data_IF_031708364593
#
_entry.id   IF_031708364593
#
_cell.length_a   1.000
_cell.length_b   1.000
_cell.length_c   1.000
_cell.angle_alpha   90.00
_cell.angle_beta   90.00
_cell.angle_gamma   90.00
#
_symmetry.space_group_name_H-M   'P 1'
#
loop_
_entity.id
_entity.type
_entity.pdbx_description
1 polymer ?
#
# COMPACT_ATOMS: atom_id res chain seq x y z
N UNK A 1 19.95 14.27 25.83
CA UNK A 1 19.77 14.65 24.43
C UNK A 1 18.75 14.05 23.56
N UNK A 2 17.68 13.87 23.83
CA UNK A 2 16.35 13.22 23.45
C UNK A 2 16.71 13.41 21.64
N UNK A 3 16.45 11.81 21.40
CA UNK A 3 16.32 11.75 19.90
C UNK A 3 14.68 11.99 19.65
N UNK A 4 14.20 12.69 18.98
CA UNK A 4 12.85 13.31 18.68
C UNK A 4 12.56 13.43 17.39
N UNK A 5 12.89 12.79 16.25
CA UNK A 5 12.81 13.40 14.86
C UNK A 5 12.07 12.10 15.01
N UNK A 6 10.35 12.60 15.27
CA UNK A 6 8.94 11.22 14.72
C UNK A 6 9.21 10.72 13.54
N UNK A 7 8.41 9.98 13.42
CA UNK A 7 8.23 9.63 12.00
C UNK A 7 7.51 10.59 11.07
N UNK A 8 6.50 11.18 12.06
CA UNK A 8 5.59 12.22 11.34
C UNK A 8 6.35 13.04 11.36
N UNK A 9 7.40 13.62 11.22
CA UNK A 9 8.06 14.81 11.09
C UNK A 9 8.63 14.48 9.74
N UNK A 10 9.39 13.43 9.69
CA UNK A 10 10.25 12.86 8.30
C UNK A 10 9.24 12.50 7.01
N UNK A 11 7.78 12.11 8.23
CA UNK A 11 6.84 12.08 6.51
C UNK A 11 6.05 13.35 6.03
N UNK A 12 6.56 14.61 6.78
CA UNK A 12 5.72 16.09 6.79
C UNK A 12 7.12 16.56 5.41
N UNK A 13 8.07 15.84 5.70
CA UNK A 13 9.14 16.96 4.99
C UNK A 13 9.10 16.52 3.30
N UNK A 14 8.16 15.16 3.63
CA UNK A 14 8.30 14.82 2.16
C UNK A 14 6.75 14.80 1.12
N UNK A 15 7.19 15.20 0.10
CA UNK A 15 6.00 15.47 -0.66
C UNK A 15 4.57 14.90 -0.39
N UNK A 16 3.42 15.35 0.15
CA UNK A 16 2.41 14.51 0.09
C UNK A 16 2.52 12.70 -0.31
N UNK A 17 2.51 13.09 -2.10
CA UNK A 17 2.43 12.26 -2.47
C UNK A 17 3.10 10.61 -2.66
N UNK A 18 4.79 10.98 -2.09
CA UNK A 18 5.67 10.07 -1.72
C UNK A 18 5.65 9.87 -0.19
N UNK A 19 4.91 10.50 0.60
CA UNK A 19 4.93 10.22 2.10
C UNK A 19 3.76 9.04 2.06
N UNK A 20 2.66 9.71 1.72
CA UNK A 20 1.27 8.43 0.85
C UNK A 20 1.92 7.26 0.78
N UNK A 21 2.61 7.39 -0.25
CA UNK A 21 3.52 6.11 -0.77
C UNK A 21 4.10 4.85 0.22
N UNK A 22 4.33 6.23 0.98
CA UNK A 22 5.41 5.38 2.03
C UNK A 22 4.70 4.30 2.84
N UNK A 23 3.49 5.05 3.70
CA UNK A 23 2.48 5.02 4.48
C UNK A 23 1.79 3.90 3.84
N UNK A 24 1.01 3.84 2.43
CA UNK A 24 0.55 2.54 1.43
C UNK A 24 1.21 1.54 1.73
N UNK A 25 2.52 1.50 1.80
CA UNK A 25 3.49 0.43 1.41
C UNK A 25 3.90 -0.48 3.07
N UNK A 26 4.13 0.59 3.79
CA UNK A 26 4.19 -0.08 5.26
C UNK A 26 3.18 -0.14 6.00
N UNK A 27 1.88 0.27 6.23
CA UNK A 27 0.22 -0.23 6.98
C UNK A 27 -0.29 -1.34 5.72
N UNK A 28 0.06 -1.33 4.42
CA UNK A 28 -1.11 -2.22 3.83
C UNK A 28 -0.01 -3.26 2.87
N UNK A 29 0.88 -2.97 2.59
CA UNK A 29 1.93 -3.71 1.69
C UNK A 29 1.74 -3.32 0.25
N UNK A 30 1.16 -2.28 0.03
CA UNK A 30 0.98 -1.52 -1.48
C UNK A 30 1.82 -2.00 -2.47
N UNK A 31 1.06 -2.34 -3.52
CA UNK A 31 1.93 -2.61 -4.71
C UNK A 31 1.38 -1.44 -5.86
N UNK A 32 2.50 -1.67 -6.53
CA UNK A 32 2.04 -0.70 -7.90
C UNK A 32 0.93 -0.24 -8.41
N UNK A 33 -0.25 -0.93 -8.30
CA UNK A 33 -1.45 -1.23 -8.74
C UNK A 33 -2.16 -0.67 -7.66
N UNK A 34 -2.03 -0.77 -6.64
CA UNK A 34 -2.56 -0.05 -5.20
C UNK A 34 -1.95 1.41 -5.37
N UNK A 35 -1.01 1.45 -5.74
CA UNK A 35 -0.76 2.87 -5.18
C UNK A 35 -0.86 3.91 -6.74
N UNK A 36 -0.89 3.49 -7.67
CA UNK A 36 -1.22 4.14 -9.17
C UNK A 36 -3.04 4.41 -8.69
N UNK A 37 -3.67 2.85 -8.41
CA UNK A 37 -4.88 3.88 -7.90
C UNK A 37 -5.41 5.39 -6.86
N UNK A 38 -4.51 4.76 -5.74
CA UNK A 38 -4.54 5.53 -4.91
C UNK A 38 -4.10 7.07 -4.72
N UNK A 39 -3.52 7.07 -5.87
CA UNK A 39 -2.57 8.44 -6.21
C UNK A 39 -3.18 9.12 -7.38
N UNK A 40 -4.14 8.21 -8.25
CA UNK A 40 -4.56 8.54 -9.12
C UNK A 40 -3.69 9.03 -10.05
N UNK A 41 -2.56 8.15 -10.64
CA UNK A 41 -1.41 8.59 -11.48
C UNK A 41 -1.15 7.05 -12.14
N UNK A 42 -0.42 7.43 -13.25
CA UNK A 42 0.11 6.24 -13.70
C UNK A 42 0.83 4.72 -13.01
N UNK A 43 0.91 3.81 -13.51
CA UNK A 43 1.93 2.59 -12.95
C UNK A 43 3.21 2.96 -12.97
N UNK A 44 4.00 3.40 -14.06
CA UNK A 44 4.73 3.57 -14.11
C UNK A 44 5.16 4.89 -12.99
N UNK A 45 4.64 6.07 -13.62
CA UNK A 45 4.49 6.90 -12.57
C UNK A 45 5.08 6.74 -10.87
N UNK A 46 3.90 5.54 -10.79
CA UNK A 46 3.50 4.98 -8.98
C UNK A 46 4.85 4.18 -9.31
N UNK A 47 5.48 3.59 -9.68
CA UNK A 47 6.81 2.71 -9.63
C UNK A 47 7.65 3.67 -9.37
N UNK A 48 7.98 4.56 -10.13
CA UNK A 48 9.12 5.85 -9.95
C UNK A 48 8.94 6.06 -8.65
N UNK A 49 7.52 7.32 -8.46
CA UNK A 49 7.73 7.58 -6.78
C UNK A 49 7.35 6.61 -5.52
N UNK A 50 7.30 5.66 -5.73
CA UNK A 50 7.51 4.54 -4.43
C UNK A 50 9.16 4.29 -4.55
N UNK A 51 10.08 4.44 -5.66
CA UNK A 51 11.32 3.66 -5.37
C UNK A 51 12.06 4.94 -5.21
N UNK A 52 11.69 6.43 -5.25
CA UNK A 52 12.25 7.64 -5.30
C UNK A 52 11.83 8.05 -3.85
N UNK A 53 10.62 7.78 -3.04
CA UNK A 53 10.08 7.41 -1.35
C UNK A 53 11.00 6.41 -1.04
N UNK A 54 11.49 5.46 -1.24
CA UNK A 54 11.90 4.36 -0.33
C UNK A 54 13.79 4.77 -0.36
N UNK A 55 13.94 5.43 -1.42
CA UNK A 55 15.52 5.88 -1.57
C UNK A 55 15.63 7.27 -0.92
N UNK A 56 14.76 8.00 -0.54
CA UNK A 56 14.85 9.33 -0.18
C UNK A 56 14.56 9.04 1.47
N UNK A 57 13.81 8.10 2.19
CA UNK A 57 13.58 7.18 3.32
C UNK A 57 14.92 6.94 3.85
N UNK A 58 15.43 6.33 3.20
CA UNK A 58 17.19 5.69 3.17
C UNK A 58 18.29 6.42 3.04
N UNK A 59 18.06 8.00 2.58
CA UNK A 59 19.27 8.30 3.08
C UNK A 59 19.44 9.52 4.13
N UNK A 60 20.67 9.43 4.47
CA UNK A 60 21.06 9.67 6.10
C UNK A 60 21.58 10.97 5.88
N UNK A 61 21.33 11.84 5.41
CA UNK A 61 21.01 13.59 5.29
C UNK A 61 20.00 14.15 6.32
N UNK A 62 19.13 13.15 6.57
CA UNK A 62 17.77 13.50 8.02
C UNK A 62 18.32 12.41 9.00
N UNK A 63 18.66 13.23 10.08
CA UNK A 63 19.26 12.30 11.39
C UNK A 63 18.15 11.61 11.95
N UNK A 64 17.45 10.35 11.43
CA UNK A 64 16.78 9.67 11.03
C UNK A 64 15.92 9.28 10.33
N UNK A 65 16.86 8.04 9.92
CA UNK A 65 16.29 6.98 8.64
C UNK A 65 14.60 6.66 8.84
N UNK A 66 13.59 6.77 7.84
CA UNK A 66 12.35 6.27 7.92
C UNK A 66 12.11 4.76 8.01
N UNK A 67 13.27 4.09 7.68
CA UNK A 67 13.52 3.07 7.22
C UNK A 67 13.28 2.51 9.05
N UNK A 68 14.32 2.67 10.24
CA UNK A 68 14.73 2.97 11.44
C UNK A 68 13.13 2.66 12.51
N UNK A 69 12.30 3.43 11.60
CA UNK A 69 11.21 3.50 12.27
C UNK A 69 10.09 2.05 11.70
N UNK A 70 10.45 1.90 10.43
CA UNK A 70 9.78 0.89 10.03
C UNK A 70 10.43 -0.88 10.15
N UNK A 71 11.86 -0.85 10.75
CA UNK A 71 12.40 -1.66 11.02
C UNK A 71 12.92 -2.02 12.59
N UNK A 72 11.82 -1.92 13.21
CA UNK A 72 12.59 -2.21 14.98
C UNK A 72 12.97 -2.79 14.99
N UNK A 73 13.20 -3.19 16.24
CA UNK A 73 14.03 -4.82 16.65
C UNK A 73 13.24 -6.32 16.14
N UNK A 74 12.31 -6.04 16.24
CA UNK A 74 11.71 -7.25 15.38
C UNK A 74 11.28 -7.57 14.03
N UNK A 75 11.89 -6.52 13.34
CA UNK A 75 11.89 -6.14 11.64
C UNK A 75 10.54 -6.41 10.75
N UNK A 76 9.40 -5.61 11.61
CA UNK A 76 8.26 -5.80 11.21
C UNK A 76 6.97 -5.30 11.97
N UNK A 77 7.25 -4.02 13.19
CA UNK A 77 6.13 -3.40 14.06
C UNK A 77 6.11 -2.20 13.29
N UNK A 78 5.81 -1.71 13.10
CA UNK A 78 5.20 -0.26 12.94
C UNK A 78 4.60 0.22 14.03
N UNK A 79 5.00 1.10 14.74
CA UNK A 79 4.53 1.86 15.98
C UNK A 79 3.65 3.20 15.42
N UNK A 80 2.25 3.27 15.43
CA UNK A 80 1.34 4.08 14.84
C UNK A 80 1.12 5.02 16.18
N UNK A 81 2.32 5.93 16.47
CA UNK A 81 1.58 7.02 17.59
C UNK A 81 0.27 7.71 17.21
N UNK A 82 -0.07 8.84 18.00
CA UNK A 82 -1.13 9.85 17.45
C UNK A 82 -1.19 10.77 16.44
N UNK A 83 -0.02 11.42 16.18
CA UNK A 83 0.31 12.07 15.11
C UNK A 83 0.80 11.52 13.68
N UNK A 84 1.21 10.38 13.77
CA UNK A 84 1.23 9.55 12.95
C UNK A 84 -0.45 9.02 12.52
N UNK A 85 -1.34 8.44 13.81
CA UNK A 85 -2.69 8.35 13.43
C UNK A 85 -3.35 10.15 12.54
N UNK A 86 -2.92 11.21 13.42
CA UNK A 86 -3.38 12.05 12.18
C UNK A 86 -3.22 12.05 10.92
N UNK A 87 -1.91 12.40 10.75
CA UNK A 87 -1.76 12.10 9.18
C UNK A 87 -2.56 11.08 8.16
N UNK A 88 -2.45 9.84 8.77
CA UNK A 88 -3.11 8.85 8.36
C UNK A 88 -4.72 9.22 7.68
N UNK A 89 -5.35 9.86 8.61
CA UNK A 89 -6.70 10.72 8.71
C UNK A 89 -6.35 11.76 7.67
N UNK A 90 -5.40 12.34 7.89
CA UNK A 90 -5.71 13.79 6.98
C UNK A 90 -5.24 13.74 5.81
N UNK A 91 -4.62 12.82 5.26
CA UNK A 91 -4.27 11.77 3.99
C UNK A 91 -5.36 11.51 3.40
N UNK A 92 -6.36 10.57 4.32
CA UNK A 92 -7.42 9.63 3.84
C UNK A 92 -6.52 8.34 3.28
N UNK A 93 -5.54 8.19 4.25
CA UNK A 93 -4.83 7.11 3.90
C UNK A 93 -5.37 5.31 3.71
N UNK A 94 -6.28 5.19 4.36
CA UNK A 94 -7.15 4.00 4.35
C UNK A 94 -8.46 4.04 3.45
N UNK A 95 -8.78 4.89 3.16
CA UNK A 95 -9.28 4.97 2.17
C UNK A 95 -9.26 4.72 0.97
N UNK A 96 -7.79 5.29 1.00
CA UNK A 96 -7.23 5.31 -0.87
C UNK A 96 -6.36 3.71 -0.84
N UNK A 97 -6.04 3.70 0.11
CA UNK A 97 -5.21 2.47 0.08
C UNK A 97 -5.30 0.85 0.90
N UNK A 98 -6.09 1.01 1.33
CA UNK A 98 -6.95 -0.37 2.31
C UNK A 98 -6.87 -1.13 0.83
N UNK A 99 -6.20 -2.35 1.53
CA UNK A 99 -6.74 -3.66 0.43
C UNK A 99 -8.81 -4.30 0.47
N UNK A 100 -8.84 -3.84 -1.10
CA UNK A 100 -10.42 -4.25 -1.56
C UNK A 100 -10.25 -5.89 -1.89
N UNK A 101 -11.17 -6.25 -1.71
CA UNK A 101 -11.77 -7.14 -2.35
C UNK A 101 -12.05 -7.13 -3.67
N UNK A 102 -11.68 -7.55 -4.55
CA UNK A 102 -11.57 -7.61 -6.39
C UNK A 102 -13.22 -8.36 -6.42
N UNK A 103 -13.58 -8.97 -5.87
CA UNK A 103 -15.28 -10.26 -5.95
C UNK A 103 -16.08 -9.29 -4.86
N UNK A 104 -16.25 -8.85 -3.68
CA UNK A 104 -17.02 -8.58 -2.47
C UNK A 104 -16.88 -6.87 -2.01
N UNK A 105 -15.35 -6.40 -2.23
CA UNK A 105 -15.28 -4.81 -2.34
C UNK A 105 -14.90 -4.85 -0.82
N UNK A 106 -15.44 -5.97 0.06
CA UNK A 106 -15.04 -5.62 1.49
C UNK A 106 -13.26 -5.60 1.55
N UNK A 107 -13.08 -4.70 2.64
CA UNK A 107 -12.06 -4.18 3.08
C UNK A 107 -11.05 -5.28 3.75
N UNK A 108 -9.66 -6.49 3.57
CA UNK A 108 -9.20 -7.69 4.30
C UNK A 108 -7.85 -7.10 4.64
N UNK A 109 -7.33 -7.46 5.51
CA UNK A 109 -6.30 -7.44 6.04
C UNK A 109 -5.32 -8.33 5.00
N UNK A 110 -3.96 -7.63 4.33
CA UNK A 110 -2.94 -8.75 3.27
C UNK A 110 -2.01 -9.19 4.40
N UNK A 111 -1.55 -10.24 4.45
CA UNK A 111 -0.70 -10.99 4.55
C UNK A 111 0.91 -10.02 4.38
N UNK A 112 1.62 -9.91 5.61
CA UNK A 112 3.18 -8.35 4.64
C UNK A 112 3.84 -9.58 4.66
N UNK A 113 3.88 -10.61 4.53
CA UNK A 113 5.06 -12.00 4.20
C UNK A 113 4.34 -12.30 2.67
N UNK A 114 3.36 -12.23 2.35
CA UNK A 114 2.79 -12.75 0.80
C UNK A 114 4.10 -11.90 0.14
N UNK A 115 4.53 -13.33 -0.92
CA UNK A 115 5.38 -13.66 -1.93
C UNK A 115 4.61 -12.67 -3.05
N UNK A 116 2.80 -12.84 -3.39
CA UNK A 116 2.24 -11.87 -4.05
C UNK A 116 0.91 -11.69 -3.03
N UNK A 117 0.61 -10.23 -3.11
CA UNK A 117 -0.63 -9.81 -2.68
C UNK A 117 -1.69 -10.57 -3.09
N UNK A 118 -2.01 -10.52 -1.80
CA UNK A 118 -3.72 -11.33 -2.57
C UNK A 118 -4.92 -10.16 -2.60
N UNK A 119 -5.50 -10.88 -4.03
CA UNK A 119 -6.45 -9.92 -4.26
C UNK A 119 -7.87 -10.52 -3.90
N UNK A 120 -8.18 -11.07 -2.88
CA UNK A 120 -9.49 -11.63 -2.75
C UNK A 120 -9.46 -11.59 -1.18
N UNK A 121 -10.70 -11.37 -0.10
CA UNK A 121 -10.41 -11.64 1.03
C UNK A 121 -10.90 -12.79 1.05
N UNK A 122 -10.97 -14.05 0.88
CA UNK A 122 -11.10 -15.67 0.54
C UNK A 122 -11.08 -16.05 -0.18
N UNK A 123 -10.90 -17.49 -0.20
CA UNK A 123 -10.86 -18.39 -1.28
C UNK A 123 -11.64 -18.38 -2.22
N UNK A 124 -13.17 -18.64 -1.63
CA UNK A 124 -14.90 -18.83 -1.75
C UNK A 124 -14.54 -17.63 -2.52
N UNK A 125 -13.88 -15.93 -2.34
CA UNK A 125 -14.04 -15.02 -3.28
C UNK A 125 -13.41 -15.58 -4.82
N UNK A 126 -12.35 -15.78 -4.61
CA UNK A 126 -11.27 -15.91 -5.53
C UNK A 126 -12.35 -17.01 -6.67
N UNK A 127 -12.29 -18.36 -6.17
CA UNK A 127 -13.17 -19.49 -6.95
C UNK A 127 -14.26 -18.69 -7.71
N UNK A 128 -15.54 -18.01 -7.15
CA UNK A 128 -16.62 -17.01 -7.60
C UNK A 128 -16.42 -16.08 -8.62
N UNK A 129 -14.83 -15.31 -8.20
CA UNK A 129 -14.22 -14.36 -9.68
C UNK A 129 -13.70 -15.40 -10.56
N UNK A 130 -13.15 -16.51 -10.82
CA UNK A 130 -12.78 -17.61 -11.60
C UNK A 130 -13.52 -18.18 -12.15
N UNK A 131 -14.73 -18.29 -11.61
CA UNK A 131 -15.87 -19.08 -12.23
C UNK A 131 -17.25 -18.54 -12.79
N UNK A 132 -17.14 -17.04 -12.88
CA UNK A 132 -17.54 -16.00 -13.47
C UNK A 132 -16.67 -15.88 -14.72
N UNK A 133 -15.46 -16.07 -14.75
CA UNK A 133 -14.02 -15.44 -16.29
C UNK A 133 -15.00 -16.44 -16.68
N UNK A 134 -14.86 -17.86 -16.29
CA UNK A 134 -14.97 -18.96 -16.89
C UNK A 134 -16.12 -19.14 -18.06
N UNK A 135 -17.68 -18.82 -17.53
CA UNK A 135 -18.62 -18.20 -17.74
C UNK A 135 -18.91 -17.59 -19.09
N UNK A 136 -18.29 -16.23 -18.95
CA UNK A 136 -18.09 -15.25 -19.85
C UNK A 136 -17.08 -15.57 -21.02
N UNK A 137 -15.98 -16.41 -20.89
CA UNK A 137 -14.92 -16.78 -22.24
C UNK A 137 -15.81 -17.76 -22.65
N UNK A 138 -16.62 -18.89 -21.82
CA UNK A 138 -17.50 -19.97 -22.66
C UNK A 138 -18.43 -19.25 -23.19
N UNK A 139 -19.03 -17.58 -22.99
CA UNK A 139 -20.22 -17.14 -23.89
C UNK A 139 -20.00 -16.29 -25.22
N UNK A 140 -18.72 -16.10 -24.62
CA UNK A 140 -18.28 -15.18 -26.27
C UNK A 140 -17.34 -16.32 -27.40
N UNK A 141 -17.79 -17.78 -27.17
CA UNK A 141 -17.43 -18.50 -28.55
C UNK A 141 -18.46 -18.57 -29.30
N UNK A 142 -19.97 -18.24 -28.94
CA UNK A 142 -21.54 -18.50 -29.75
C UNK A 142 -21.04 -17.03 -31.05
N UNK A 143 -20.39 -16.34 -31.07
CA UNK A 143 -20.75 -15.42 -32.43
C UNK A 143 -19.57 -15.62 -33.73
N UNK A 144 -19.35 -16.65 -34.31
CA UNK A 144 -18.71 -16.95 -34.93
C UNK A 144 -19.21 -18.36 -35.73
N UNK A 145 -20.34 -17.88 -36.66
CA UNK A 145 -21.04 -18.31 -37.77
C UNK A 145 -20.75 -16.98 -38.83
#
# INVERSE_FOLDING_TARGET
>A
MERTDSLSFVLRRLDQERASALLAYALYGANRADLARGLGIDKWVAQFTSQTALWQARLSKNHTNAWEFWAGDDGNSLVVDEELRALIREWNIEERFAPHCRQCRVVFERPKSARRPREYCSNACRQKAYRARLKTARSGDGDRV
#
